data_IF_558569158530
#
_entry.id   IF_558569158530
#
_cell.length_a   1.000
_cell.length_b   1.000
_cell.length_c   1.000
_cell.angle_alpha   90.00
_cell.angle_beta   90.00
_cell.angle_gamma   90.00
#
_symmetry.space_group_name_H-M   'P 1'
#
loop_
_entity.id
_entity.type
_entity.pdbx_description
1 polymer ?
#
# COMPACT_ATOMS: atom_id res chain seq x y z
N UNK A 1 -2.62 -59.04 -9.08
CA UNK A 1 -2.74 -58.03 -8.20
C UNK A 1 -2.02 -56.87 -8.37
N UNK A 2 -2.68 -55.66 -8.19
CA UNK A 2 -2.39 -54.23 -9.20
C UNK A 2 -1.25 -53.74 -8.04
N UNK A 3 -0.15 -52.86 -8.22
CA UNK A 3 0.58 -52.48 -7.22
C UNK A 3 -0.01 -50.71 -8.06
N UNK A 4 -0.63 -50.25 -7.12
CA UNK A 4 -1.31 -48.91 -7.51
C UNK A 4 -0.37 -47.86 -7.64
N UNK A 5 -1.30 -46.79 -8.43
CA UNK A 5 -0.37 -45.68 -8.83
C UNK A 5 -0.48 -45.23 -7.94
N UNK A 6 0.34 -44.07 -7.66
CA UNK A 6 0.54 -42.84 -6.60
C UNK A 6 0.88 -41.50 -7.75
N UNK A 7 -0.10 -40.59 -7.64
CA UNK A 7 -0.38 -39.17 -8.18
C UNK A 7 0.95 -38.51 -7.94
N UNK A 8 1.50 -37.87 -9.01
CA UNK A 8 2.45 -36.31 -9.33
C UNK A 8 1.72 -35.45 -8.50
N UNK A 9 2.15 -34.81 -7.70
CA UNK A 9 1.75 -33.71 -6.40
C UNK A 9 1.49 -32.58 -7.50
N UNK A 10 0.08 -32.55 -7.55
CA UNK A 10 0.21 -30.72 -8.80
C UNK A 10 0.42 -29.53 -8.67
N UNK A 11 1.00 -28.99 -9.15
CA UNK A 11 1.31 -27.48 -8.39
C UNK A 11 0.33 -26.82 -8.61
N UNK A 12 -0.43 -27.15 -7.06
CA UNK A 12 -1.30 -26.24 -6.29
C UNK A 12 -0.61 -25.89 -5.51
N UNK A 13 -0.29 -24.33 -4.80
CA UNK A 13 0.44 -24.10 -3.46
C UNK A 13 1.32 -23.55 -3.45
N UNK A 14 1.88 -23.13 -4.67
CA UNK A 14 3.24 -22.43 -4.23
C UNK A 14 2.59 -20.69 -3.86
N UNK A 15 2.81 -20.82 -2.21
CA UNK A 15 2.64 -19.87 -1.77
C UNK A 15 3.11 -18.34 -2.29
N UNK A 16 2.53 -17.27 -2.14
CA UNK A 16 1.92 -16.21 -3.09
C UNK A 16 3.63 -15.22 -2.09
N UNK A 17 3.61 -16.02 -0.93
CA UNK A 17 4.96 -15.37 0.48
C UNK A 17 6.49 -15.39 -0.33
N UNK A 18 6.52 -16.89 -1.24
CA UNK A 18 8.03 -17.01 -1.41
C UNK A 18 8.00 -16.54 -2.94
N UNK A 19 7.40 -16.14 -3.77
CA UNK A 19 7.62 -15.20 -4.67
C UNK A 19 7.40 -14.00 -4.60
N UNK A 20 7.81 -13.21 -3.70
CA UNK A 20 7.99 -11.80 -3.18
C UNK A 20 9.79 -11.78 -2.53
N UNK A 21 10.16 -13.07 -2.10
CA UNK A 21 11.31 -13.12 -1.31
C UNK A 21 12.37 -13.28 -2.27
N UNK A 22 12.02 -13.20 -3.64
CA UNK A 22 13.04 -13.34 -4.68
C UNK A 22 13.32 -11.88 -5.25
N UNK A 23 12.45 -10.89 -5.45
CA UNK A 23 12.50 -9.60 -5.96
C UNK A 23 13.10 -8.19 -4.81
N UNK A 24 13.22 -8.39 -3.19
CA UNK A 24 13.53 -7.54 -3.11
C UNK A 24 14.65 -7.38 -2.44
N UNK A 25 15.91 -6.67 -3.32
CA UNK A 25 16.84 -6.35 -3.24
C UNK A 25 16.99 -4.64 -2.91
N UNK A 26 16.39 -4.16 -1.80
CA UNK A 26 16.45 -3.22 -1.22
C UNK A 26 17.25 -2.78 -0.64
N UNK A 27 17.46 -1.83 -0.12
CA UNK A 27 18.30 -1.62 0.61
C UNK A 27 17.93 -1.56 2.09
N UNK A 28 18.39 -2.62 2.91
CA UNK A 28 18.01 -2.49 4.08
C UNK A 28 17.39 -0.89 5.08
N UNK A 29 17.96 0.23 4.72
CA UNK A 29 17.39 1.36 4.96
C UNK A 29 16.24 2.15 4.44
N UNK A 30 15.29 2.46 5.04
CA UNK A 30 14.16 2.81 4.17
C UNK A 30 14.39 4.41 3.91
N UNK A 31 13.91 4.78 2.80
CA UNK A 31 14.06 6.21 2.08
C UNK A 31 12.65 6.83 2.37
N UNK A 32 13.59 8.17 1.98
CA UNK A 32 12.18 8.98 1.78
C UNK A 32 12.49 9.64 0.38
N UNK A 33 11.23 9.60 -0.54
CA UNK A 33 11.22 9.42 -2.07
C UNK A 33 11.43 10.95 -2.24
N UNK A 34 11.61 11.46 -3.77
CA UNK A 34 11.50 12.78 -3.95
C UNK A 34 10.21 13.60 -3.71
N UNK A 35 9.99 14.93 -4.06
CA UNK A 35 8.60 15.51 -4.09
C UNK A 35 8.14 15.55 -6.01
N UNK A 36 6.82 14.85 -5.99
CA UNK A 36 6.30 15.02 -7.60
C UNK A 36 4.81 15.10 -7.41
N UNK A 37 3.98 15.27 -8.32
CA UNK A 37 2.55 15.87 -8.64
C UNK A 37 2.28 14.65 -9.30
N UNK A 38 1.18 14.39 -9.00
CA UNK A 38 0.39 13.84 -9.61
C UNK A 38 0.59 13.28 -10.97
N UNK A 39 0.77 12.13 -11.73
CA UNK A 39 0.68 12.51 -12.83
C UNK A 39 -0.95 12.01 -13.87
N UNK A 40 -1.16 13.09 -14.68
CA UNK A 40 -2.36 12.99 -15.50
C UNK A 40 -2.47 13.08 -16.77
N UNK A 41 -3.88 12.55 -17.50
CA UNK A 41 -3.96 12.46 -18.37
C UNK A 41 -3.70 13.93 -19.37
N UNK A 42 -2.98 13.92 -20.48
CA UNK A 42 -3.08 15.44 -21.15
C UNK A 42 -4.04 15.69 -21.59
N UNK A 43 -5.84 15.14 -21.84
CA UNK A 43 -6.27 15.59 -22.28
C UNK A 43 -7.69 15.62 -21.72
N UNK A 44 -7.51 15.46 -20.18
CA UNK A 44 -8.53 16.01 -19.10
C UNK A 44 -8.85 17.22 -18.39
N UNK A 45 -9.96 17.73 -18.42
CA UNK A 45 -9.78 18.61 -17.52
C UNK A 45 -10.04 18.50 -15.91
N UNK A 46 -10.36 17.31 -15.61
CA UNK A 46 -10.72 17.07 -13.87
C UNK A 46 -9.46 17.30 -12.99
N UNK A 47 -9.62 17.08 -12.02
CA UNK A 47 -8.44 17.93 -10.73
C UNK A 47 -7.82 16.88 -10.04
N UNK A 48 -8.49 15.54 -10.58
CA UNK A 48 -7.99 13.97 -9.53
C UNK A 48 -7.99 13.13 -10.60
N UNK A 49 -6.92 12.02 -9.72
CA UNK A 49 -6.53 10.90 -11.13
C UNK A 49 -7.66 9.75 -10.22
N UNK A 50 -8.25 8.53 -11.44
CA UNK A 50 -9.48 7.73 -11.01
C UNK A 50 -8.61 7.16 -11.57
N UNK A 51 -8.76 5.84 -10.76
CA UNK A 51 -8.02 4.26 -10.91
C UNK A 51 -8.61 3.76 -11.72
N UNK A 52 -9.84 4.01 -11.82
CA UNK A 52 -11.11 3.31 -12.99
C UNK A 52 -10.91 3.47 -14.17
N UNK A 53 -10.41 4.75 -14.33
CA UNK A 53 -10.60 5.55 -15.92
C UNK A 53 -9.26 4.75 -16.59
N UNK A 54 -9.42 4.73 -18.16
CA UNK A 54 -8.89 3.79 -18.97
C UNK A 54 -7.43 4.76 -18.54
N UNK A 55 -7.17 5.70 -18.97
CA UNK A 55 -5.97 6.61 -18.98
C UNK A 55 -5.05 6.82 -17.67
N UNK A 56 -5.37 7.13 -16.85
CA UNK A 56 -5.54 6.66 -15.51
C UNK A 56 -4.74 5.60 -15.41
N UNK A 57 -5.41 4.39 -15.33
CA UNK A 57 -5.16 2.88 -15.40
C UNK A 57 -3.74 3.06 -16.23
N UNK A 58 -3.50 3.27 -17.70
CA UNK A 58 -2.85 3.39 -18.19
C UNK A 58 -1.22 3.94 -17.39
N UNK A 59 -1.22 5.10 -16.84
CA UNK A 59 -0.63 5.63 -16.14
C UNK A 59 0.13 4.97 -15.08
N UNK A 60 -0.71 4.48 -14.26
CA UNK A 60 -0.81 3.48 -12.76
C UNK A 60 0.09 2.67 -13.35
N UNK A 61 -0.32 1.70 -14.56
CA UNK A 61 0.50 0.58 -14.97
C UNK A 61 1.63 0.88 -15.37
N UNK A 62 1.94 1.28 -16.12
CA UNK A 62 2.86 2.03 -16.76
C UNK A 62 4.42 1.72 -15.81
N UNK A 63 5.47 0.92 -16.23
CA UNK A 63 6.65 0.93 -15.52
C UNK A 63 7.30 1.99 -15.41
N UNK A 64 7.49 3.14 -16.19
CA UNK A 64 8.34 4.44 -16.47
C UNK A 64 7.20 5.81 -15.45
N UNK A 65 6.33 5.29 -14.81
CA UNK A 65 5.67 6.09 -13.25
C UNK A 65 6.56 5.43 -12.55
N UNK A 66 6.83 6.79 -11.78
CA UNK A 66 7.48 6.85 -10.75
C UNK A 66 6.88 6.37 -9.65
N UNK A 67 7.54 6.15 -8.16
CA UNK A 67 7.20 5.87 -7.07
C UNK A 67 6.84 7.25 -6.10
N UNK A 68 7.39 7.94 -6.07
CA UNK A 68 7.25 9.60 -6.17
C UNK A 68 5.29 10.03 -6.80
N UNK A 69 5.54 9.94 -8.09
CA UNK A 69 4.61 10.14 -8.98
C UNK A 69 3.08 8.95 -8.07
N UNK A 70 3.05 7.63 -7.89
CA UNK A 70 2.14 7.22 -7.31
C UNK A 70 1.93 7.63 -5.65
N UNK A 71 3.03 7.82 -5.02
CA UNK A 71 2.75 8.71 -3.72
C UNK A 71 1.57 9.82 -3.59
N UNK A 72 1.84 10.91 -4.97
CA UNK A 72 1.54 11.49 -5.58
C UNK A 72 -0.59 11.84 -5.80
N UNK A 73 -0.43 10.24 -6.10
CA UNK A 73 -1.61 9.93 -6.10
C UNK A 73 -1.99 10.10 -5.18
N UNK A 74 -1.57 9.17 -3.79
CA UNK A 74 -1.88 8.26 -2.80
C UNK A 74 -2.75 9.78 -1.75
N UNK A 75 -1.83 11.26 -2.09
CA UNK A 75 -1.93 12.22 -1.47
C UNK A 75 -3.58 12.79 -1.84
N UNK A 76 -4.43 12.40 -2.66
CA UNK A 76 -5.16 13.02 -3.33
C UNK A 76 -6.48 12.11 -2.32
N UNK A 77 -7.40 13.14 -1.68
CA UNK A 77 -8.23 12.50 -1.18
C UNK A 77 -9.50 12.87 -1.50
N UNK A 78 -9.78 11.80 -2.82
CA UNK A 78 -11.03 11.55 -3.01
C UNK A 78 -11.29 9.98 -3.28
N UNK A 79 -12.75 9.74 -3.53
CA UNK A 79 -13.07 8.07 -3.46
C UNK A 79 -12.57 7.34 -3.90
N UNK A 80 -12.56 7.36 -5.39
CA UNK A 80 -11.79 6.95 -6.21
C UNK A 80 -9.97 6.58 -5.91
N UNK A 81 -9.68 6.97 -5.42
CA UNK A 81 -7.85 7.30 -4.89
C UNK A 81 -7.92 6.27 -3.70
N UNK A 82 -8.57 6.50 -2.56
CA UNK A 82 -9.03 6.19 -1.49
C UNK A 82 -9.39 4.58 -1.20
N UNK A 83 -10.62 4.24 -2.15
CA UNK A 83 -10.98 2.68 -2.63
C UNK A 83 -9.87 1.99 -3.31
N UNK A 84 -9.49 2.26 -3.83
CA UNK A 84 -8.12 1.68 -4.87
C UNK A 84 -6.91 1.62 -4.12
N UNK A 85 -6.39 1.95 -2.77
CA UNK A 85 -5.50 1.88 -2.08
C UNK A 85 -4.51 0.72 -2.58
N UNK A 86 -5.47 -0.56 -2.18
CA UNK A 86 -4.45 -1.82 -2.61
C UNK A 86 -3.88 -1.64 -4.01
N UNK A 87 -4.37 -1.44 -4.92
CA UNK A 87 -4.10 -1.38 -6.52
C UNK A 87 -2.94 -0.61 -6.49
N UNK A 88 -3.52 0.56 -5.98
CA UNK A 88 -2.07 2.18 -6.29
C UNK A 88 -0.66 1.64 -4.93
N UNK A 89 -0.84 0.81 -4.01
CA UNK A 89 0.48 0.64 -2.93
C UNK A 89 1.22 -0.61 -3.53
N UNK A 90 0.09 -1.54 -3.76
CA UNK A 90 0.91 -2.68 -4.97
C UNK A 90 1.70 -2.54 -6.19
N UNK A 91 1.25 -1.56 -6.68
CA UNK A 91 1.76 -0.48 -7.75
C UNK A 91 3.61 0.32 -7.16
N UNK A 92 3.11 0.38 -5.86
CA UNK A 92 4.39 1.28 -5.48
C UNK A 92 5.29 -0.04 -4.86
N UNK A 93 4.77 -1.24 -4.25
CA UNK A 93 5.27 -2.24 -3.91
C UNK A 93 6.34 -2.99 -5.06
N UNK A 94 5.77 -3.32 -6.30
CA UNK A 94 6.17 -3.52 -7.34
C UNK A 94 7.32 -2.60 -7.91
N UNK A 95 7.95 -1.92 -7.64
CA UNK A 95 8.53 -1.13 -8.45
C UNK A 95 9.64 -0.74 -7.37
N UNK A 96 9.64 -1.50 -5.70
CA UNK A 96 10.79 -2.11 -5.34
C UNK A 96 10.76 -0.93 -4.37
N UNK A 97 9.79 -0.83 -3.99
CA UNK A 97 9.69 0.26 -2.97
C UNK A 97 9.64 -0.09 -1.65
N UNK A 98 10.60 0.26 -0.50
CA UNK A 98 10.31 -0.87 0.65
C UNK A 98 8.83 -0.34 1.39
N UNK A 99 8.07 -1.15 2.10
CA UNK A 99 7.32 -0.59 3.10
C UNK A 99 7.30 -0.01 3.67
N UNK A 100 8.39 0.42 4.06
CA UNK A 100 8.52 1.60 5.29
C UNK A 100 9.18 2.84 4.62
N UNK A 101 9.54 2.99 3.66
CA UNK A 101 9.87 4.25 2.26
C UNK A 101 8.91 5.33 2.70
N UNK A 102 8.80 6.16 2.72
CA UNK A 102 7.99 7.53 2.83
C UNK A 102 8.14 8.26 1.87
N UNK A 103 6.77 8.83 1.34
CA UNK A 103 6.46 10.02 0.43
C UNK A 103 7.08 11.44 0.95
N UNK A 104 7.82 11.81 0.14
CA UNK A 104 8.95 12.95 0.31
C UNK A 104 7.75 14.28 0.71
N UNK A 105 6.94 14.60 0.53
CA UNK A 105 5.39 15.71 1.07
C UNK A 105 4.90 15.68 2.20
N UNK A 106 4.79 14.77 2.51
CA UNK A 106 3.79 14.06 3.91
C UNK A 106 4.82 13.08 4.99
N UNK A 107 5.79 12.52 4.08
CA UNK A 107 6.60 11.70 4.71
C UNK A 107 5.90 10.54 6.00
N UNK A 108 4.87 9.92 5.41
CA UNK A 108 4.02 9.21 5.46
C UNK A 108 4.83 7.47 4.78
N UNK A 109 4.44 6.76 5.61
CA UNK A 109 4.20 5.56 4.63
C UNK A 109 3.22 4.90 3.83
N UNK A 110 3.73 4.09 2.99
CA UNK A 110 2.11 3.28 2.34
C UNK A 110 1.10 3.16 3.65
N UNK A 111 1.49 2.79 4.85
CA UNK A 111 0.89 2.32 6.06
C UNK A 111 -0.08 2.89 6.43
N UNK A 112 0.40 4.42 6.39
CA UNK A 112 -0.10 5.45 7.04
C UNK A 112 -0.85 6.07 5.76
N UNK A 113 -1.03 5.78 4.56
CA UNK A 113 -2.33 6.18 3.61
C UNK A 113 -3.00 4.88 3.50
N UNK A 114 -2.98 4.20 3.88
CA UNK A 114 -3.80 2.93 4.43
C UNK A 114 -4.59 2.80 5.15
N UNK A 115 -4.16 3.41 6.15
CA UNK A 115 -5.05 3.81 7.91
C UNK A 115 -6.17 4.66 7.38
N UNK A 116 -5.66 5.84 7.04
CA UNK A 116 -6.48 6.85 5.99
C UNK A 116 -7.55 6.28 5.12
N UNK A 117 -7.36 5.43 3.98
CA UNK A 117 -8.15 4.64 3.00
C UNK A 117 -8.83 3.80 3.35
N UNK A 118 -9.37 3.63 5.11
CA UNK A 118 -10.26 2.86 5.79
C UNK A 118 -11.86 3.99 6.02
N UNK A 119 -11.37 4.78 5.44
CA UNK A 119 -12.38 6.30 6.20
C UNK A 119 -13.88 6.16 5.33
N UNK A 120 -15.00 6.04 6.45
CA UNK A 120 -16.41 5.60 5.99
C UNK A 120 -16.82 7.11 4.50
N UNK A 121 -17.33 6.55 3.63
CA UNK A 121 -17.33 7.58 3.06
C UNK A 121 -16.93 8.17 1.68
N UNK A 122 -15.38 8.00 2.07
CA UNK A 122 -14.08 7.91 1.64
C UNK A 122 -13.68 6.50 1.26
N UNK A 123 -13.26 6.31 1.63
CA UNK A 123 -12.21 4.89 1.33
C UNK A 123 -13.25 3.50 1.28
N UNK A 124 -12.70 2.37 1.45
CA UNK A 124 -12.85 0.74 1.75
C UNK A 124 -12.04 0.59 2.61
N UNK A 125 -12.95 0.18 3.81
CA UNK A 125 -12.50 -0.54 5.04
C UNK A 125 -11.95 -1.75 5.07
N UNK A 126 -12.59 -2.62 4.14
CA UNK A 126 -12.07 -3.81 3.74
C UNK A 126 -10.89 -4.55 3.38
N UNK A 127 -10.70 -3.23 2.03
CA UNK A 127 -9.99 -3.27 1.16
C UNK A 127 -8.14 -2.67 1.84
N UNK A 128 -8.77 -1.88 2.76
CA UNK A 128 -7.52 -1.11 3.35
C UNK A 128 -7.31 -2.14 4.57
N UNK A 129 -7.79 -2.68 5.46
CA UNK A 129 -7.74 -3.81 6.35
C UNK A 129 -7.06 -4.74 5.88
N UNK A 130 -7.14 -5.60 4.60
CA UNK A 130 -6.35 -6.55 3.67
C UNK A 130 -4.95 -5.98 3.59
N UNK A 131 -4.95 -4.88 2.93
CA UNK A 131 -3.84 -4.22 2.61
C UNK A 131 -3.21 -4.11 3.80
N UNK A 132 -3.66 -3.61 4.69
CA UNK A 132 -3.04 -3.30 6.38
C UNK A 132 -1.80 -4.24 6.73
N UNK A 133 -2.95 -5.76 6.52
CA UNK A 133 -2.23 -6.87 6.97
C UNK A 133 -1.61 -7.04 6.20
N UNK A 134 -0.95 -6.87 5.00
CA UNK A 134 -0.50 -7.29 3.69
C UNK A 134 0.99 -6.64 4.51
N UNK A 135 0.94 -5.19 4.20
CA UNK A 135 2.20 -4.46 4.62
C UNK A 135 2.87 -4.97 6.17
N UNK A 136 1.76 -5.31 6.87
CA UNK A 136 2.47 -5.33 8.26
C UNK A 136 2.99 -6.98 8.30
N UNK A 137 2.73 -7.80 7.42
CA UNK A 137 3.14 -9.45 7.03
C UNK A 137 4.70 -8.89 6.11
N UNK A 138 4.73 -7.62 5.70
CA UNK A 138 5.96 -7.54 4.55
C UNK A 138 6.77 -6.68 5.74
N UNK A 139 6.74 -6.31 6.88
CA UNK A 139 7.74 -5.96 7.95
C UNK A 139 7.31 -4.14 7.87
N UNK A 140 6.33 -3.91 7.72
CA UNK A 140 6.25 -2.43 8.02
C UNK A 140 5.87 -2.13 9.83
N UNK A 141 7.03 -0.98 10.08
CA UNK A 141 7.10 -0.50 11.26
C UNK A 141 5.71 0.36 12.10
N UNK A 142 5.22 -0.53 12.26
CA UNK A 142 3.68 0.14 12.98
C UNK A 142 3.98 1.60 14.29
N UNK A 143 5.43 1.52 14.07
CA UNK A 143 5.93 2.70 15.32
C UNK A 143 6.42 4.02 14.50
N UNK A 144 6.47 3.96 13.26
CA UNK A 144 7.07 4.96 12.44
C UNK A 144 6.01 5.95 12.47
N UNK A 145 6.34 7.55 13.04
CA UNK A 145 6.01 8.54 12.83
C UNK A 145 6.19 9.69 11.64
N UNK A 146 5.29 9.96 10.80
CA UNK A 146 5.37 10.94 9.87
C UNK A 146 5.94 12.57 10.63
N UNK A 147 7.39 12.65 9.83
CA UNK A 147 7.51 13.92 10.67
C UNK A 147 6.93 15.05 10.83
N UNK A 148 6.24 15.35 9.91
CA UNK A 148 5.43 16.63 9.53
C UNK A 148 3.90 16.43 10.70
N UNK A 149 3.20 15.28 11.03
CA UNK A 149 2.63 15.27 11.72
C UNK A 149 2.80 14.93 13.28
N UNK A 150 3.68 14.42 13.05
CA UNK A 150 4.33 13.08 14.34
C UNK A 150 3.04 12.44 14.80
N UNK A 151 2.40 11.92 13.78
CA UNK A 151 1.32 11.00 14.16
C UNK A 151 1.94 9.39 13.39
N UNK A 152 1.77 8.42 14.05
CA UNK A 152 1.71 7.42 13.39
C UNK A 152 1.09 6.30 13.03
N UNK A 153 1.14 5.08 12.20
CA UNK A 153 -0.21 4.56 11.57
C UNK A 153 -1.72 4.73 12.70
N UNK A 154 -1.40 4.23 13.75
CA UNK A 154 -2.28 3.92 14.78
C UNK A 154 -3.15 5.37 14.90
N UNK A 155 -2.25 6.29 14.97
CA UNK A 155 -3.05 8.21 15.00
C UNK A 155 -3.83 7.91 13.94
N UNK A 156 -3.61 8.10 12.91
CA UNK A 156 -4.07 8.18 11.55
C UNK A 156 -5.85 6.97 11.36
N UNK A 157 -5.42 5.83 11.75
CA UNK A 157 -6.36 4.91 11.71
C UNK A 157 -7.82 5.51 12.85
N UNK A 158 -7.41 5.89 13.98
CA UNK A 158 -7.69 6.64 15.00
C UNK A 158 -8.73 8.39 14.56
N UNK A 159 -7.99 9.32 14.11
CA UNK A 159 -8.48 10.48 13.73
C UNK A 159 -8.91 10.04 12.04
N UNK A 160 -9.21 9.04 11.41
CA UNK A 160 -10.23 8.74 10.47
C UNK A 160 -11.20 7.60 10.85
N UNK A 161 -11.44 7.54 11.71
CA UNK A 161 -12.44 6.97 12.50
C UNK A 161 -12.48 5.42 11.66
N UNK A 162 -11.43 4.73 11.94
CA UNK A 162 -11.73 3.53 11.01
C UNK A 162 -11.00 2.69 12.02
N UNK A 163 -12.30 1.82 13.05
CA UNK A 163 -11.81 0.88 14.51
C UNK A 163 -11.51 -0.23 13.59
N UNK A 164 -11.09 -0.89 12.29
CA UNK A 164 -10.43 -1.85 11.87
C UNK A 164 -9.56 -2.04 12.03
N UNK A 165 -8.87 -1.11 11.22
CA UNK A 165 -7.38 -0.64 11.31
C UNK A 165 -6.70 -0.57 12.67
N UNK A 166 -7.82 0.04 13.38
CA UNK A 166 -6.84 0.13 14.55
C UNK A 166 -6.89 -1.11 15.22
N UNK A 167 -7.66 -1.81 15.24
CA UNK A 167 -7.37 -3.35 15.79
C UNK A 167 -6.41 -4.20 15.24
N UNK A 168 -6.41 -4.18 13.36
CA UNK A 168 -5.18 -4.78 13.18
C UNK A 168 -4.19 -4.17 13.43
N UNK A 169 -3.42 -3.06 14.01
CA UNK A 169 -2.35 -2.02 14.59
C UNK A 169 -2.11 -2.85 15.70
N UNK A 170 -3.08 -2.63 16.69
CA UNK A 170 -2.82 -2.92 18.23
C UNK A 170 -2.83 -4.54 18.36
N UNK A 171 -3.66 -5.13 17.57
CA UNK A 171 -2.97 -6.70 17.42
C UNK A 171 -1.33 -7.20 16.81
N UNK A 172 -0.73 -6.22 16.08
CA UNK A 172 0.49 -6.47 15.74
C UNK A 172 1.59 -5.27 16.50
N UNK A 173 0.69 -4.52 17.49
CA UNK A 173 1.55 -4.01 18.68
C UNK A 173 3.03 -4.65 19.78
N UNK A 174 3.62 -4.16 19.93
CA UNK A 174 4.42 -5.07 20.89
C UNK A 174 4.35 -4.56 22.19
N UNK A 175 4.01 -4.73 23.19
CA UNK A 175 4.44 -4.35 24.74
C UNK A 175 5.50 -3.57 24.71
N UNK A 176 5.78 -2.20 25.01
CA UNK A 176 6.64 -1.40 25.52
C UNK A 176 7.10 -2.16 27.20
N UNK A 177 8.23 -3.15 26.93
CA UNK A 177 9.14 -3.47 28.09
C UNK A 177 9.00 -2.32 29.09
#
# INVERSE_FOLDING_TARGET
>A
MTIEDLPDPSEEGVSLTRRHQYFISGSEDSVTHSVSAAPMPSEYEFSFFDPNDTACREILFNPKTSVSELFAILRQWVPQVQQNIDMIGNEIIKRGCNVNDRDGLTDMTLLHYTCKSGAHGIGDVETAAKFASQLIDLGADISLRSRWTNMNALHYAAYFDVPELITIILKNAKPKA
#
